data_IF_331870532518
#
_entry.id   IF_331870532518
#
_cell.length_a   1.000
_cell.length_b   1.000
_cell.length_c   1.000
_cell.angle_alpha   90.00
_cell.angle_beta   90.00
_cell.angle_gamma   90.00
#
_symmetry.space_group_name_H-M   'P 1'
#
loop_
_entity.id
_entity.type
_entity.pdbx_description
1 polymer ?
#
# COMPACT_ATOMS: atom_id res chain seq x y z
N UNK A 1 -16.29 21.96 -7.00
CA UNK A 1 -16.31 20.64 -7.09
C UNK A 1 -14.60 19.68 -6.70
N UNK A 2 -13.71 20.26 -7.76
CA UNK A 2 -12.38 19.88 -7.58
C UNK A 2 -11.82 19.94 -5.98
N UNK A 3 -12.08 20.76 -4.99
CA UNK A 3 -11.51 20.78 -3.79
C UNK A 3 -11.90 19.51 -3.40
N UNK A 4 -13.74 19.19 -3.42
CA UNK A 4 -14.20 18.55 -2.71
C UNK A 4 -13.54 17.05 -3.10
N UNK A 5 -13.62 16.31 -4.21
CA UNK A 5 -12.81 15.34 -4.91
C UNK A 5 -11.47 14.84 -4.43
N UNK A 6 -10.46 16.24 -4.22
CA UNK A 6 -9.07 15.84 -3.60
C UNK A 6 -8.77 15.16 -2.41
N UNK A 7 -9.96 16.27 -1.24
CA UNK A 7 -10.17 15.74 -0.25
C UNK A 7 -10.24 14.21 0.57
N UNK A 8 -11.41 14.24 -0.67
CA UNK A 8 -11.67 12.90 -0.74
C UNK A 8 -10.85 11.34 -1.24
N UNK A 9 -10.43 11.93 -2.21
CA UNK A 9 -9.04 11.04 -2.28
C UNK A 9 -8.07 11.03 -1.65
N UNK A 10 -7.62 11.48 -1.11
CA UNK A 10 -6.35 11.75 -0.21
C UNK A 10 -6.93 11.42 1.40
N UNK A 11 -8.04 11.12 1.79
CA UNK A 11 -8.85 10.54 3.12
C UNK A 11 -8.71 9.42 3.08
N UNK A 12 -9.19 8.75 1.70
CA UNK A 12 -9.23 7.54 1.21
C UNK A 12 -7.79 6.86 1.43
N UNK A 13 -7.04 7.32 0.37
CA UNK A 13 -5.55 6.87 0.35
C UNK A 13 -4.93 6.78 1.60
N UNK A 14 -5.00 8.04 2.17
CA UNK A 14 -4.51 7.81 4.21
C UNK A 14 -5.26 6.89 4.99
N UNK A 15 -6.32 6.20 4.59
CA UNK A 15 -7.10 5.34 5.38
C UNK A 15 -6.18 3.53 4.72
N UNK A 16 -5.96 3.95 3.56
CA UNK A 16 -5.51 2.48 2.83
C UNK A 16 -4.12 2.36 3.31
N UNK A 17 -3.10 4.08 3.58
CA UNK A 17 -1.78 3.42 3.90
C UNK A 17 -2.02 3.25 5.97
N UNK A 18 -2.52 4.16 6.46
CA UNK A 18 -2.99 3.57 7.86
C UNK A 18 -2.88 1.87 7.95
N UNK A 19 -4.05 1.04 6.90
CA UNK A 19 -4.52 -0.07 6.95
C UNK A 19 -2.88 -0.85 6.98
N UNK A 20 -2.46 -0.67 5.69
CA UNK A 20 -1.28 -1.17 5.59
C UNK A 20 -0.20 -1.28 7.08
N UNK A 21 -0.11 0.36 7.31
CA UNK A 21 0.70 0.55 8.64
C UNK A 21 0.54 -0.60 9.43
N UNK A 22 -0.96 -0.69 10.09
CA UNK A 22 -1.85 -1.96 11.04
C UNK A 22 -1.26 -2.76 10.72
N UNK A 23 -1.63 -3.71 9.60
CA UNK A 23 -0.98 -4.83 9.31
C UNK A 23 0.28 -5.29 9.05
N UNK A 24 1.01 -4.14 8.70
CA UNK A 24 2.52 -4.62 9.18
C UNK A 24 3.02 -4.55 10.65
N UNK A 25 2.51 -3.69 11.28
CA UNK A 25 3.14 -4.09 13.10
C UNK A 25 2.24 -5.07 13.61
N UNK A 26 0.97 -5.62 13.04
CA UNK A 26 0.57 -6.95 13.02
C UNK A 26 1.35 -7.83 13.00
N UNK A 27 2.05 -8.04 11.51
CA UNK A 27 2.73 -8.75 10.95
C UNK A 27 3.81 -8.87 12.00
N UNK A 28 4.95 -7.53 12.54
CA UNK A 28 6.20 -7.69 13.46
C UNK A 28 5.60 -8.64 14.67
N UNK A 29 4.73 -8.27 15.47
CA UNK A 29 4.00 -8.38 16.51
C UNK A 29 4.11 -9.99 16.39
N UNK A 30 3.60 -10.74 15.43
CA UNK A 30 3.32 -12.20 15.37
C UNK A 30 4.04 -12.53 14.99
N UNK A 31 5.09 -12.50 13.77
CA UNK A 31 5.57 -13.43 12.82
C UNK A 31 7.45 -13.07 12.82
N UNK A 32 7.43 -11.83 13.24
CA UNK A 32 8.87 -11.91 13.33
C UNK A 32 9.40 -11.35 14.37
N UNK A 33 8.94 -12.63 15.27
CA UNK A 33 9.65 -13.03 16.45
C UNK A 33 10.40 -14.02 16.67
N UNK A 34 10.88 -14.19 17.98
CA UNK A 34 12.13 -15.54 18.17
C UNK A 34 11.68 -16.86 18.16
N UNK A 35 12.48 -17.58 18.35
CA UNK A 35 12.41 -18.89 18.17
C UNK A 35 10.71 -19.18 18.73
N UNK A 36 10.80 -19.41 20.06
CA UNK A 36 10.20 -19.50 21.31
C UNK A 36 8.62 -19.38 20.51
N UNK A 37 8.47 -18.13 20.33
CA UNK A 37 7.57 -18.11 19.64
C UNK A 37 6.78 -18.26 18.35
N UNK A 38 8.04 -18.75 17.34
CA UNK A 38 7.32 -19.30 16.39
C UNK A 38 7.03 -21.17 16.68
N UNK A 39 7.49 -21.71 17.84
CA UNK A 39 7.20 -23.26 18.02
C UNK A 39 6.05 -22.70 19.08
N UNK A 40 6.03 -22.05 19.69
CA UNK A 40 4.12 -21.61 20.15
C UNK A 40 3.06 -21.76 19.12
N UNK A 41 3.38 -20.98 18.05
CA UNK A 41 2.46 -20.95 16.83
C UNK A 41 2.56 -22.46 15.97
N UNK A 42 3.50 -22.67 15.97
CA UNK A 42 3.68 -24.05 15.20
C UNK A 42 2.62 -24.99 15.58
N UNK A 43 3.22 -25.55 17.37
CA UNK A 43 2.84 -26.38 17.90
C UNK A 43 0.91 -25.97 18.17
N UNK A 44 0.27 -24.80 18.52
CA UNK A 44 -0.85 -24.43 18.43
C UNK A 44 -1.53 -23.89 17.35
N UNK A 45 -1.64 -24.39 16.18
CA UNK A 45 -1.97 -24.10 14.85
C UNK A 45 -1.18 -23.59 13.57
N UNK A 46 -0.09 -24.64 13.19
CA UNK A 46 0.94 -24.45 12.62
C UNK A 46 0.36 -24.31 10.86
N UNK A 47 -0.52 -24.68 10.55
CA UNK A 47 -1.15 -24.38 9.38
C UNK A 47 -2.02 -23.06 9.16
N UNK A 48 -2.99 -22.66 10.35
CA UNK A 48 -3.59 -21.43 10.22
C UNK A 48 -2.47 -20.26 10.34
N UNK A 49 -1.44 -20.18 10.72
CA UNK A 49 -0.52 -19.35 10.82
C UNK A 49 0.32 -19.68 9.90
N UNK A 50 0.46 -20.62 8.97
CA UNK A 50 1.61 -20.06 8.04
C UNK A 50 0.46 -19.14 6.36
N UNK A 51 -0.82 -20.37 6.84
CA UNK A 51 -1.60 -19.70 5.60
C UNK A 51 -2.09 -18.08 5.95
N UNK A 52 -2.45 -17.43 7.46
CA UNK A 52 -2.38 -15.99 7.81
C UNK A 52 -1.13 -15.22 7.44
N UNK A 53 0.11 -15.59 8.09
CA UNK A 53 1.59 -15.27 7.62
C UNK A 53 1.46 -14.56 5.96
N UNK A 54 1.24 -15.71 5.55
CA UNK A 54 1.33 -15.24 3.84
C UNK A 54 -0.02 -14.12 3.21
N UNK A 55 -1.04 -14.60 4.17
CA UNK A 55 -2.17 -13.15 3.77
C UNK A 55 -1.82 -11.84 4.04
N UNK A 56 -1.14 -12.27 5.16
CA UNK A 56 -0.71 -10.56 5.84
C UNK A 56 0.31 -9.69 4.82
N UNK A 57 1.37 -10.79 4.40
CA UNK A 57 2.39 -10.45 3.38
C UNK A 57 1.71 -10.09 1.91
N UNK A 58 0.77 -10.78 1.59
CA UNK A 58 0.10 -10.33 0.12
C UNK A 58 -0.85 -9.45 0.32
N UNK A 59 -1.57 -9.28 1.38
CA UNK A 59 -2.14 -7.79 1.10
C UNK A 59 -1.17 -6.78 1.31
N UNK A 60 -0.23 -6.14 1.92
CA UNK A 60 0.50 -5.43 2.62
C UNK A 60 1.54 -5.29 0.69
N UNK A 61 1.90 -6.71 0.05
CA UNK A 61 2.32 -6.27 -1.30
C UNK A 61 1.57 -5.81 -2.82
N UNK A 62 0.17 -6.32 -2.73
CA UNK A 62 -1.25 -5.99 -2.93
C UNK A 62 -1.20 -4.20 -2.84
N UNK A 63 -1.53 -3.80 -1.66
CA UNK A 63 -1.64 -2.37 -1.01
C UNK A 63 -0.65 -1.60 -1.64
N UNK A 64 0.79 -2.12 -1.40
CA UNK A 64 1.74 -1.03 -1.77
C UNK A 64 1.45 -0.93 -3.31
N UNK A 65 1.57 -1.78 -4.33
CA UNK A 65 1.34 -2.18 -5.83
C UNK A 65 -0.35 -1.01 -6.04
N UNK A 66 -0.77 -1.24 -5.43
CA UNK A 66 -2.30 -0.41 -5.60
C UNK A 66 -2.04 0.69 -5.53
N UNK A 67 -1.09 1.72 -4.56
CA UNK A 67 -1.14 3.19 -4.38
C UNK A 67 0.03 3.39 -5.71
N UNK A 68 0.86 2.85 -5.75
CA UNK A 68 1.97 3.26 -7.28
C UNK A 68 1.39 2.98 -8.21
N UNK A 69 0.41 1.93 -8.68
CA UNK A 69 -0.47 1.46 -9.91
C UNK A 69 -0.85 3.47 -10.52
N UNK A 70 -1.00 3.28 -12.21
CA UNK A 70 -1.43 4.10 -13.07
C UNK A 70 -2.87 5.18 -12.07
N UNK A 71 -3.14 6.27 -12.63
CA UNK A 71 -4.22 6.63 -12.21
C UNK A 71 -5.89 6.15 -13.22
N UNK A 72 -5.31 5.59 -13.69
CA UNK A 72 -6.89 4.61 -14.62
C UNK A 72 -5.97 3.46 -14.95
N UNK A 73 -7.21 2.24 -15.28
CA UNK A 73 -6.82 1.45 -15.70
C UNK A 73 -8.25 0.41 -16.58
N UNK A 74 -8.30 0.28 -17.78
CA UNK A 74 -9.47 -0.42 -17.91
C UNK A 74 -10.50 0.43 -18.24
N UNK A 75 -10.48 1.73 -17.58
CA UNK A 75 -11.43 3.24 -18.02
C UNK A 75 -11.89 2.98 -16.33
N UNK A 76 -11.11 2.73 -15.54
CA UNK A 76 -11.49 2.83 -13.87
C UNK A 76 -10.57 3.70 -13.54
N UNK A 77 -10.97 4.76 -12.26
CA UNK A 77 -9.52 5.35 -11.76
C UNK A 77 -9.61 4.59 -10.83
N UNK A 78 -8.26 4.53 -10.56
CA UNK A 78 -7.53 4.01 -9.56
C UNK A 78 -7.52 4.70 -8.22
N UNK A 79 -7.61 4.47 -7.21
CA UNK A 79 -6.96 5.03 -5.69
C UNK A 79 -5.57 5.05 -5.45
N UNK A 80 -5.07 5.49 -6.47
CA UNK A 80 -3.40 5.89 -6.22
C UNK A 80 -3.03 7.11 -6.30
N UNK A 81 -1.61 7.30 -5.82
CA UNK A 81 -1.48 8.65 -5.33
C UNK A 81 -0.75 9.48 -6.87
N UNK A 82 -0.83 8.70 -8.05
CA UNK A 82 -0.93 9.38 -9.47
C UNK A 82 -2.36 10.38 -9.74
N UNK A 83 -3.38 9.41 -8.91
CA UNK A 83 -4.42 10.79 -8.97
C UNK A 83 -5.07 11.80 -8.19
N UNK A 84 -3.83 11.80 -7.12
CA UNK A 84 -3.96 13.16 -7.01
C UNK A 84 -2.76 14.25 -7.72
N UNK A 85 -1.57 13.51 -7.90
CA UNK A 85 -1.07 14.39 -9.43
C UNK A 85 -1.61 14.74 -10.50
N UNK A 86 -2.61 14.17 -10.75
CA UNK A 86 -3.72 14.77 -12.01
C UNK A 86 -4.74 15.68 -11.44
N UNK A 87 -5.06 15.46 -10.41
CA UNK A 87 -6.33 16.18 -9.40
C UNK A 87 -5.21 17.78 -9.24
N UNK A 88 -4.32 17.70 -9.28
CA UNK A 88 -3.28 19.18 -9.15
C UNK A 88 -3.32 19.88 -9.95
N UNK A 89 -2.18 18.76 -11.16
CA UNK A 89 -2.72 19.16 -12.38
C UNK A 89 -3.25 19.86 -13.15
N UNK A 90 -5.19 19.11 -12.63
CA UNK A 90 -6.45 19.68 -13.35
C UNK A 90 -6.66 21.40 -12.94
N UNK A 91 -6.29 21.61 -11.20
CA UNK A 91 -5.92 22.54 -11.32
C UNK A 91 -5.18 23.45 -11.07
N UNK A 92 -4.12 23.33 -11.84
CA UNK A 92 -3.08 24.24 -12.35
C UNK A 92 -2.19 24.25 -10.93
N UNK A 93 -2.08 23.83 -10.20
CA UNK A 93 -1.60 23.59 -9.03
C UNK A 93 -0.22 22.97 -9.14
N UNK A 94 0.67 24.07 -9.69
CA UNK A 94 1.81 23.62 -10.18
C UNK A 94 3.17 23.00 -8.84
N UNK A 95 3.19 23.90 -7.94
CA UNK A 95 3.74 23.23 -6.39
C UNK A 95 3.18 22.44 -5.83
N UNK A 96 1.90 21.42 -5.66
CA UNK A 96 1.31 20.96 -5.07
C UNK A 96 1.70 19.14 -6.34
N UNK A 97 1.73 19.78 -7.40
CA UNK A 97 1.73 18.50 -8.31
C UNK A 97 3.21 18.05 -8.45
N UNK A 98 4.36 19.12 -8.33
CA UNK A 98 5.59 18.88 -7.72
C UNK A 98 5.79 18.15 -6.52
N UNK A 99 5.47 18.43 -5.56
CA UNK A 99 5.71 18.11 -4.01
C UNK A 99 5.08 16.21 -4.24
N UNK A 100 3.95 16.38 -4.82
CA UNK A 100 3.58 15.01 -5.06
C UNK A 100 4.28 14.36 -5.48
N UNK A 101 4.56 14.53 -7.42
CA UNK A 101 5.38 13.67 -7.83
C UNK A 101 6.53 13.12 -7.79
N UNK A 102 7.58 14.11 -6.72
CA UNK A 102 8.75 13.80 -5.72
C UNK A 102 8.43 12.90 -4.66
N UNK A 103 7.22 12.80 -4.33
CA UNK A 103 6.80 11.72 -3.18
C UNK A 103 6.34 10.29 -3.79
N UNK A 104 5.68 10.91 -4.90
CA UNK A 104 5.02 9.05 -5.74
C UNK A 104 6.72 8.43 -5.83
N UNK A 105 7.65 9.23 -6.74
CA UNK A 105 9.07 8.56 -6.90
C UNK A 105 9.42 7.87 -5.47
N UNK A 106 9.91 8.59 -4.86
CA UNK A 106 10.59 8.14 -3.58
C UNK A 106 9.69 6.77 -3.24
N UNK A 107 8.35 6.91 -3.12
CA UNK A 107 7.24 5.25 -2.92
C UNK A 107 7.41 4.36 -4.08
N UNK A 108 7.41 4.43 -5.35
CA UNK A 108 7.65 4.14 -5.97
C UNK A 108 9.00 3.40 -6.13
N UNK A 109 9.50 4.02 -5.70
CA UNK A 109 11.16 2.88 -5.81
C UNK A 109 11.56 2.26 -4.28
N UNK A 110 11.05 2.50 -3.56
CA UNK A 110 11.00 2.03 -2.38
C UNK A 110 10.04 0.29 -2.54
N UNK A 111 9.10 0.61 -3.30
CA UNK A 111 7.88 -0.47 -3.29
C UNK A 111 8.27 -1.52 -4.33
N UNK A 112 9.19 -0.77 -5.36
CA UNK A 112 9.65 -1.83 -6.21
C UNK A 112 10.26 -3.68 -6.08
N UNK A 113 10.65 -3.86 -5.01
CA UNK A 113 10.54 -4.75 -4.25
C UNK A 113 9.52 -5.70 -4.29
N UNK A 114 8.42 -4.89 -3.73
CA UNK A 114 7.06 -5.66 -3.79
C UNK A 114 6.50 -6.08 -4.79
N UNK A 115 7.00 -5.09 -6.16
CA UNK A 115 6.41 -5.53 -6.98
C UNK A 115 6.93 -6.67 -8.19
N UNK A 116 8.20 -6.67 -7.61
CA UNK A 116 8.63 -7.76 -8.08
C UNK A 116 7.80 -8.89 -7.65
N UNK A 117 7.74 -9.01 -6.14
CA UNK A 117 7.50 -10.52 -5.42
C UNK A 117 5.86 -10.78 -6.17
N UNK A 118 5.12 -9.59 -6.69
CA UNK A 118 3.69 -9.52 -6.72
C UNK A 118 3.61 -10.72 -8.12
N UNK A 119 4.75 -10.44 -9.14
CA UNK A 119 4.95 -10.68 -10.68
C UNK A 119 5.47 -12.44 -10.77
N UNK A 120 6.03 -12.66 -9.22
CA UNK A 120 6.33 -14.44 -9.11
C UNK A 120 5.25 -15.18 -8.83
N UNK A 121 4.54 -14.99 -8.19
CA UNK A 121 3.31 -15.93 -7.68
C UNK A 121 2.45 -15.87 -8.69
#
# INVERSE_FOLDING_TARGET
FLRKRTLDVFKQLKEEVNLIHFRWITYGQIYAQGPEVIELLNSNGGYFFYITQHLYLDNVSLAFSKLTDPNRQCGNENLSLKQLIVIANDRKDVELAQVLKAKFQELFDACHKFRVHRNKR
#
